data_IF_166874820048
#
_entry.id   IF_166874820048
#
_cell.length_a   1.000
_cell.length_b   1.000
_cell.length_c   1.000
_cell.angle_alpha   90.00
_cell.angle_beta   90.00
_cell.angle_gamma   90.00
#
_symmetry.space_group_name_H-M   'P 1'
#
loop_
_entity.id
_entity.type
_entity.pdbx_description
1 polymer ?
#
# COMPACT_ATOMS: atom_id res chain seq x y z
N UNK A 1 16.61 -3.41 12.74
CA UNK A 1 15.80 -2.80 13.37
C UNK A 1 15.25 -1.70 12.09
N UNK A 2 16.01 -1.47 11.74
CA UNK A 2 15.94 -0.04 10.42
C UNK A 2 15.30 -0.33 8.98
N UNK A 3 15.69 -1.83 8.70
CA UNK A 3 15.31 -2.29 7.44
C UNK A 3 13.13 -2.69 7.83
N UNK A 4 13.20 -2.88 8.78
CA UNK A 4 11.63 -3.38 9.28
C UNK A 4 10.96 -2.25 9.21
N UNK A 5 11.73 -1.38 10.12
CA UNK A 5 10.63 -0.08 9.95
C UNK A 5 10.42 0.83 8.89
N UNK A 6 11.47 0.82 7.94
CA UNK A 6 11.20 0.83 6.57
C UNK A 6 10.27 0.32 5.72
N UNK A 7 10.39 -1.44 5.86
CA UNK A 7 8.90 -2.06 5.44
C UNK A 7 7.87 -1.95 5.77
N UNK A 8 7.46 -1.38 6.79
CA UNK A 8 5.92 -1.01 7.37
C UNK A 8 5.41 0.41 6.24
N UNK A 9 6.36 1.17 6.13
CA UNK A 9 6.26 1.99 5.30
C UNK A 9 5.14 1.89 3.83
N UNK A 10 5.55 0.61 3.32
CA UNK A 10 4.94 -0.12 2.06
C UNK A 10 3.73 -1.08 2.30
N UNK A 11 3.73 -1.14 3.87
CA UNK A 11 2.72 -1.73 3.92
C UNK A 11 1.52 -1.36 4.21
N UNK A 12 1.08 0.42 3.82
CA UNK A 12 0.29 1.34 3.28
C UNK A 12 -0.59 0.71 2.68
N UNK A 13 0.64 0.44 1.40
CA UNK A 13 0.08 0.03 -0.15
C UNK A 13 -0.10 -1.70 -0.22
N UNK A 14 1.12 -1.89 0.49
CA UNK A 14 1.09 -3.77 -0.38
C UNK A 14 0.85 -4.45 0.94
N UNK A 15 -0.01 -5.68 0.40
CA UNK A 15 -0.17 -6.72 1.46
C UNK A 15 0.84 -7.42 2.08
N UNK A 16 0.88 -7.95 3.18
CA UNK A 16 2.29 -8.89 3.30
C UNK A 16 2.80 -9.79 2.19
N UNK A 17 1.96 -10.64 2.26
CA UNK A 17 2.49 -11.68 0.65
C UNK A 17 3.07 -10.67 -0.69
N UNK A 18 2.21 -9.75 -1.18
CA UNK A 18 3.12 -8.77 -2.04
C UNK A 18 4.46 -8.34 -1.95
N UNK A 19 4.35 -7.24 -0.36
CA UNK A 19 5.95 -7.29 0.00
C UNK A 19 6.75 -7.98 0.26
N UNK A 20 6.56 -9.13 0.69
CA UNK A 20 7.47 -10.30 0.77
C UNK A 20 7.73 -11.39 -0.92
N UNK A 21 7.09 -10.90 -1.65
CA UNK A 21 7.61 -11.39 -2.99
C UNK A 21 8.34 -10.18 -3.73
N UNK A 22 8.23 -9.12 -3.46
CA UNK A 22 8.93 -7.59 -4.03
C UNK A 22 10.26 -8.36 -4.02
N UNK A 23 10.93 -8.18 -5.62
CA UNK A 23 12.05 -8.43 -6.02
C UNK A 23 12.83 -6.93 -6.41
N UNK A 24 14.17 -6.49 -7.19
CA UNK A 24 14.68 -5.69 -7.23
C UNK A 24 14.15 -5.40 -8.83
N UNK A 25 13.81 -6.33 -9.32
CA UNK A 25 13.23 -5.97 -10.39
C UNK A 25 11.68 -5.31 -10.56
N UNK A 26 11.35 -5.22 -9.75
CA UNK A 26 9.87 -5.37 -9.54
C UNK A 26 9.77 -3.23 -9.63
N UNK A 27 10.87 -3.11 -9.29
CA UNK A 27 10.60 -1.75 -8.40
C UNK A 27 12.16 -0.81 -9.76
N UNK A 28 11.04 0.23 -10.62
CA UNK A 28 11.62 1.50 -11.15
C UNK A 28 11.92 2.35 -10.28
N UNK A 29 13.07 2.70 -9.75
CA UNK A 29 13.55 3.97 -9.17
C UNK A 29 13.28 4.78 -9.64
N UNK A 30 13.43 5.29 -11.16
CA UNK A 30 13.16 6.60 -12.06
C UNK A 30 12.00 7.20 -12.22
N UNK A 31 10.88 6.01 -12.35
CA UNK A 31 9.56 6.70 -12.76
C UNK A 31 8.60 6.41 -11.63
N UNK A 32 9.37 5.86 -10.26
CA UNK A 32 9.01 5.87 -8.85
C UNK A 32 7.38 4.97 -8.94
N UNK A 33 7.77 3.60 -9.67
CA UNK A 33 6.77 2.51 -9.76
C UNK A 33 6.98 1.44 -9.44
N UNK A 34 6.28 0.69 -8.50
CA UNK A 34 6.47 -0.28 -8.20
C UNK A 34 5.38 -1.67 -8.73
N UNK A 35 5.98 -2.48 -9.32
CA UNK A 35 5.17 -3.50 -10.23
C UNK A 35 5.06 -4.87 -8.89
N UNK A 36 3.56 -5.25 -9.01
CA UNK A 36 2.90 -6.08 -8.50
C UNK A 36 2.43 -7.15 -9.25
N UNK A 37 3.33 -8.13 -9.50
CA UNK A 37 2.85 -9.25 -10.45
C UNK A 37 2.76 -10.55 -9.28
N UNK A 38 3.22 -10.59 -8.04
CA UNK A 38 3.54 -11.92 -7.57
C UNK A 38 3.22 -11.38 -5.95
N UNK A 39 2.95 -12.77 -5.62
CA UNK A 39 2.78 -13.42 -4.06
C UNK A 39 3.48 -14.35 -3.35
N UNK A 40 3.83 -13.78 -2.44
CA UNK A 40 4.70 -14.70 -1.25
C UNK A 40 3.78 -16.13 -0.83
N UNK A 41 3.64 -16.98 -0.26
CA UNK A 41 3.62 -17.74 0.64
C UNK A 41 4.41 -19.02 1.26
N UNK A 42 3.68 -19.69 2.20
CA UNK A 42 4.39 -20.90 2.38
C UNK A 42 3.44 -22.16 2.64
N UNK A 43 3.70 -22.68 1.55
CA UNK A 43 2.97 -24.49 1.61
C UNK A 43 3.79 -25.26 1.60
N UNK A 44 3.13 -25.89 2.87
CA UNK A 44 4.06 -27.17 3.28
C UNK A 44 5.31 -27.41 4.11
N UNK A 45 5.56 -26.39 4.47
CA UNK A 45 7.08 -25.52 5.30
C UNK A 45 7.64 -25.08 3.73
N UNK A 46 7.94 -24.77 2.26
CA UNK A 46 8.32 -23.99 1.08
C UNK A 46 7.80 -22.89 1.08
N UNK A 47 9.15 -22.17 1.01
CA UNK A 47 8.17 -20.48 -0.07
C UNK A 47 7.80 -21.31 -1.08
N UNK A 48 6.86 -20.48 -1.54
CA UNK A 48 6.46 -20.26 -2.99
C UNK A 48 6.36 -18.81 -3.40
N UNK A 49 6.58 -18.89 -4.71
CA UNK A 49 6.01 -17.56 -5.06
C UNK A 49 5.16 -17.92 -6.24
N UNK A 50 3.77 -16.83 -6.25
CA UNK A 50 3.06 -17.47 -7.42
C UNK A 50 2.54 -16.08 -8.06
N UNK A 51 2.26 -16.20 -9.33
CA UNK A 51 1.22 -14.69 -9.57
C UNK A 51 -0.40 -14.70 -8.76
N UNK A 52 -0.83 -13.30 -8.55
CA UNK A 52 -1.67 -13.18 -7.92
C UNK A 52 -2.71 -14.03 -8.14
N UNK A 53 -4.00 -13.85 -6.95
CA UNK A 53 -5.02 -14.56 -7.05
C UNK A 53 -5.94 -13.97 -8.40
N UNK A 54 -6.31 -12.60 -8.40
CA UNK A 54 -6.96 -11.81 -9.52
C UNK A 54 -6.03 -11.05 -10.29
N UNK A 55 -6.72 -10.62 -11.42
CA UNK A 55 -5.91 -9.78 -12.22
C UNK A 55 -5.70 -8.62 -11.92
N UNK A 56 -7.01 -7.67 -10.91
CA UNK A 56 -6.75 -6.41 -10.49
C UNK A 56 -5.29 -6.25 -9.28
N UNK A 57 -5.61 -7.77 -8.64
CA UNK A 57 -4.13 -7.84 -8.38
C UNK A 57 -2.64 -7.30 -8.67
N UNK A 58 -2.55 -7.50 -9.92
CA UNK A 58 -1.87 -7.22 -11.01
C UNK A 58 -1.97 -5.87 -11.42
N UNK A 59 -0.81 -4.77 -10.70
CA UNK A 59 -0.95 -3.11 -10.33
C UNK A 59 0.41 -2.98 -10.60
N UNK A 60 0.45 -1.82 -10.88
CA UNK A 60 1.67 -0.57 -10.61
C UNK A 60 0.67 0.54 -10.03
N UNK A 61 2.21 0.86 -8.88
CA UNK A 61 1.80 1.61 -7.59
C UNK A 61 2.60 2.93 -7.92
N UNK A 62 2.33 3.54 -8.21
CA UNK A 62 3.35 4.72 -7.90
C UNK A 62 3.63 4.87 -6.63
N UNK A 63 4.69 5.55 -6.17
CA UNK A 63 4.75 6.11 -4.73
C UNK A 63 5.52 7.04 -5.01
N UNK A 64 5.33 7.89 -3.24
CA UNK A 64 5.96 9.01 -3.21
C UNK A 64 7.61 9.09 -3.26
N UNK A 65 8.62 10.27 -3.63
CA UNK A 65 9.72 10.15 -3.66
C UNK A 65 10.50 9.91 -2.40
N UNK A 66 9.74 10.34 -1.46
CA UNK A 66 10.34 9.37 -0.01
C UNK A 66 10.24 7.86 0.06
N UNK A 67 9.85 7.52 -0.32
CA UNK A 67 9.63 5.98 -0.08
C UNK A 67 10.39 5.38 -1.37
N UNK A 68 10.73 6.24 -2.42
CA UNK A 68 11.39 6.14 -3.55
C UNK A 68 13.20 5.94 -3.01
N UNK A 69 13.41 6.75 -2.19
CA UNK A 69 14.81 7.02 -1.42
C UNK A 69 14.72 5.67 -0.60
N UNK A 70 13.80 5.53 0.41
CA UNK A 70 13.91 4.36 0.83
C UNK A 70 14.20 2.87 0.79
N UNK A 71 13.45 2.95 -0.82
CA UNK A 71 13.69 1.58 -1.57
C UNK A 71 14.97 1.93 -2.32
N UNK A 72 15.80 3.02 -2.68
CA UNK A 72 16.92 3.53 -2.85
C UNK A 72 18.24 2.39 -1.77
N UNK A 73 17.97 3.25 -0.89
CA UNK A 73 19.03 2.17 0.46
C UNK A 73 18.72 0.47 0.52
N UNK A 74 17.61 0.36 0.64
CA UNK A 74 17.65 -0.67 0.71
C UNK A 74 18.28 -1.73 -0.39
N UNK A 75 18.05 -1.43 -1.88
CA UNK A 75 18.48 -1.76 -2.81
C UNK A 75 19.97 -1.84 -3.14
N UNK A 76 20.69 -0.75 -2.53
CA UNK A 76 22.21 -0.39 -2.19
C UNK A 76 22.94 -1.37 -1.70
N UNK A 77 21.56 -2.00 -0.26
CA UNK A 77 22.05 -3.22 0.15
C UNK A 77 22.69 -4.15 -0.15
N UNK A 78 22.07 -4.80 -1.50
CA UNK A 78 22.63 -5.60 -2.33
C UNK A 78 23.35 -5.79 -3.63
N UNK A 79 24.19 -5.60 -3.18
CA UNK A 79 25.75 -6.03 -3.96
C UNK A 79 25.91 -6.96 -5.40
N UNK A 80 25.74 -6.76 -6.29
CA UNK A 80 26.02 -8.12 -7.25
C UNK A 80 25.09 -8.87 -7.48
N UNK A 81 23.27 -8.75 -6.41
CA UNK A 81 22.61 -9.94 -6.19
C UNK A 81 21.77 -9.63 -8.02
N UNK A 82 21.18 -11.36 -8.09
CA UNK A 82 20.42 -11.06 -9.49
C UNK A 82 19.21 -10.43 -8.79
N UNK A 83 18.54 -9.57 -10.06
CA UNK A 83 16.93 -9.14 -10.38
C UNK A 83 16.47 -9.26 -9.43
N UNK A 84 16.22 -10.83 -9.51
CA UNK A 84 14.82 -11.75 -8.57
C UNK A 84 15.37 -11.46 -7.01
N UNK A 85 16.21 -10.99 -6.65
CA UNK A 85 16.43 -10.92 -5.60
C UNK A 85 15.16 -10.35 -4.58
N UNK A 86 14.11 -10.60 -3.63
CA UNK A 86 13.76 -10.49 -2.76
C UNK A 86 14.09 -9.30 -1.76
N UNK A 87 13.37 -8.33 -1.96
CA UNK A 87 13.98 -7.28 -1.16
C UNK A 87 13.28 -7.10 -0.13
N UNK A 88 12.93 -7.91 0.69
CA UNK A 88 11.95 -8.18 2.32
C UNK A 88 11.77 -9.53 2.50
N UNK A 89 12.94 -10.01 2.90
CA UNK A 89 13.16 -11.47 3.13
C UNK A 89 13.28 -11.64 5.04
N UNK A 90 11.76 -11.21 5.61
CA UNK A 90 11.62 -11.57 7.04
C UNK A 90 10.05 -12.35 7.16
N UNK A 91 10.84 -12.73 8.44
CA UNK A 91 9.68 -13.82 8.85
C UNK A 91 8.44 -12.86 9.38
N UNK A 92 7.60 -13.31 9.52
CA UNK A 92 6.39 -12.46 10.40
C UNK A 92 6.47 -11.90 11.54
N UNK A 93 7.56 -12.65 12.64
CA UNK A 93 7.28 -12.21 13.83
C UNK A 93 7.80 -10.93 14.34
N UNK A 94 9.55 -10.57 13.42
CA UNK A 94 9.94 -9.47 13.48
C UNK A 94 9.02 -8.26 13.26
N UNK A 95 8.29 -8.22 12.25
CA UNK A 95 7.30 -7.17 12.23
C UNK A 95 6.37 -7.02 13.18
N UNK A 96 5.79 -7.77 13.74
CA UNK A 96 5.32 -7.69 14.48
C UNK A 96 5.21 -6.66 16.00
N UNK A 97 6.72 -7.51 16.36
CA UNK A 97 7.57 -6.84 17.62
C UNK A 97 8.29 -5.80 17.47
N UNK A 98 8.23 -5.25 16.28
CA UNK A 98 8.84 -3.67 15.91
C UNK A 98 7.76 -3.18 15.79
N UNK A 99 6.39 -3.05 15.23
CA UNK A 99 4.60 -2.59 15.43
C UNK A 99 4.38 -2.23 16.80
N UNK A 100 4.76 -3.14 17.57
CA UNK A 100 4.30 -3.16 18.69
C UNK A 100 5.57 -2.25 20.10
N UNK A 101 6.44 -2.90 19.53
CA UNK A 101 7.94 -1.54 20.08
C UNK A 101 7.48 0.10 19.43
N UNK A 102 6.87 0.55 18.44
CA UNK A 102 7.08 1.39 17.95
C UNK A 102 5.66 2.08 18.35
N UNK A 103 4.61 1.34 18.11
CA UNK A 103 3.31 2.02 18.76
C UNK A 103 3.49 2.45 20.27
N UNK A 104 4.03 1.69 21.18
CA UNK A 104 4.21 1.84 22.53
C UNK A 104 4.90 3.52 22.83
N UNK A 105 6.35 3.13 21.87
CA UNK A 105 7.16 4.49 21.88
C UNK A 105 6.35 5.72 21.59
N UNK A 106 5.67 5.75 20.67
CA UNK A 106 4.73 6.71 20.30
C UNK A 106 3.35 7.31 20.95
N UNK A 107 2.89 6.62 22.22
CA UNK A 107 2.19 6.85 22.83
C UNK A 107 0.50 6.28 22.28
N UNK A 108 0.49 5.52 21.00
CA UNK A 108 -0.72 5.14 20.25
C UNK A 108 -1.50 3.65 20.48
N UNK A 109 -2.40 3.57 20.58
CA UNK A 109 -2.97 2.14 20.72
C UNK A 109 -2.02 1.43 19.37
N UNK A 110 -1.97 -0.23 20.28
CA UNK A 110 -1.25 -1.00 19.32
C UNK A 110 -2.58 -1.37 18.44
N UNK A 111 -1.87 -1.33 17.02
CA UNK A 111 -2.88 -1.40 16.16
C UNK A 111 -1.78 -2.91 15.07
N UNK A 112 -2.70 -3.39 14.20
CA UNK A 112 -2.63 -5.18 13.26
C UNK A 112 -1.53 -4.07 12.43
N UNK A 113 -0.76 -4.81 11.61
CA UNK A 113 0.10 -4.57 10.62
C UNK A 113 -0.88 -4.21 9.27
N UNK A 114 -2.28 -4.85 9.34
CA UNK A 114 -2.86 -4.95 8.61
C UNK A 114 -3.58 -3.73 8.12
N UNK A 115 -4.11 -2.96 9.83
CA UNK A 115 -4.54 -2.14 9.97
C UNK A 115 -3.62 -0.58 8.96
N UNK A 116 -2.47 -0.75 9.06
CA UNK A 116 -2.14 0.28 8.07
C UNK A 116 -2.52 0.92 6.85
N UNK A 117 -2.38 -0.55 6.51
CA UNK A 117 -3.57 -0.68 4.62
C UNK A 117 -4.86 0.67 4.95
N UNK A 118 -5.75 -0.15 5.87
CA UNK A 118 -7.06 0.50 6.26
C UNK A 118 -6.47 2.21 6.56
N UNK A 119 -5.46 2.47 7.48
CA UNK A 119 -5.61 3.51 7.99
C UNK A 119 -4.88 4.49 6.30
N UNK A 120 -4.23 3.77 5.41
CA UNK A 120 -4.09 4.51 4.26
C UNK A 120 -5.24 4.87 3.15
N UNK A 121 -6.23 3.85 3.12
CA UNK A 121 -7.32 3.92 2.64
C UNK A 121 -8.36 4.86 2.84
N UNK A 122 -8.19 4.98 4.23
CA UNK A 122 -9.12 6.42 5.31
C UNK A 122 -8.25 7.39 5.03
N UNK A 123 -7.20 7.75 4.91
CA UNK A 123 -6.45 8.94 4.59
C UNK A 123 -6.62 9.31 3.14
N UNK A 124 -6.37 8.50 2.35
CA UNK A 124 -6.77 8.94 0.70
C UNK A 124 -8.61 9.49 0.46
N UNK A 125 -9.18 8.86 0.94
CA UNK A 125 -10.64 8.66 1.35
C UNK A 125 -10.89 10.35 1.75
N UNK A 126 -10.24 10.66 3.01
CA UNK A 126 -10.06 12.19 3.44
C UNK A 126 -9.79 13.20 3.32
N UNK A 127 -8.65 13.07 2.12
CA UNK A 127 -7.81 13.29 0.84
C UNK A 127 -9.43 13.69 -0.13
N UNK A 128 -9.96 13.01 -0.27
CA UNK A 128 -10.93 13.12 -1.13
C UNK A 128 -11.05 12.57 -2.32
N UNK A 129 -10.31 11.17 -2.40
CA UNK A 129 -9.85 10.41 -3.67
C UNK A 129 -11.42 9.61 -3.63
N UNK A 130 -11.51 9.54 -5.19
CA UNK A 130 -12.80 8.05 -5.44
C UNK A 130 -12.15 7.02 -4.90
N UNK A 131 -13.75 6.14 -4.46
CA UNK A 131 -13.77 5.04 -4.37
C UNK A 131 -12.89 3.49 -5.56
N UNK A 132 -13.22 4.13 -6.00
CA UNK A 132 -12.41 4.01 -7.73
C UNK A 132 -10.73 3.93 -7.21
N UNK A 133 -10.27 5.00 -7.32
CA UNK A 133 -8.70 5.53 -7.54
C UNK A 133 -8.32 4.36 -6.13
N UNK A 134 -8.82 4.33 -4.78
CA UNK A 134 -8.82 3.68 -3.70
C UNK A 134 -8.48 2.00 -4.17
N UNK A 135 -9.58 1.51 -4.64
CA UNK A 135 -9.68 0.12 -5.10
C UNK A 135 -8.58 -0.43 -5.64
N UNK A 136 -8.20 0.54 -6.87
CA UNK A 136 -7.33 0.45 -7.65
C UNK A 136 -5.76 0.11 -6.75
N UNK A 137 -5.32 1.30 -6.48
CA UNK A 137 -4.35 1.12 -5.75
C UNK A 137 -4.01 0.27 -4.74
N UNK A 138 -4.90 -0.20 -4.23
CA UNK A 138 -5.13 -1.58 -3.26
C UNK A 138 -4.97 -2.63 -3.79
N UNK A 139 -5.87 -2.49 -4.93
CA UNK A 139 -6.12 -4.01 -5.60
C UNK A 139 -7.11 -4.88 -5.36
N UNK A 140 -8.20 -3.94 -5.17
CA UNK A 140 -9.42 -4.58 -4.68
C UNK A 140 -10.00 -4.88 -5.82
N UNK A 141 -10.46 -6.22 -5.75
CA UNK A 141 -10.82 -7.21 -7.15
C UNK A 141 -12.56 -6.28 -7.71
N UNK A 142 -13.06 -6.13 -6.56
CA UNK A 142 -14.24 -5.14 -6.72
C UNK A 142 -14.18 -3.53 -6.24
N UNK A 143 -14.50 -2.59 -6.73
CA UNK A 143 -14.92 -1.20 -5.70
C UNK A 143 -15.84 -1.53 -4.53
N UNK A 144 -16.53 -2.29 -4.95
CA UNK A 144 -18.11 -2.75 -3.27
C UNK A 144 -17.00 -3.09 -2.52
N UNK A 145 -15.95 -4.02 -2.89
CA UNK A 145 -15.12 -4.11 -1.70
C UNK A 145 -14.43 -2.75 -0.31
N UNK A 146 -13.89 -1.56 -1.15
CA UNK A 146 -13.83 -0.47 -0.77
C UNK A 146 -15.24 0.42 -0.14
N UNK A 147 -16.14 0.01 -1.02
CA UNK A 147 -17.45 0.71 -0.15
C UNK A 147 -17.45 0.23 1.05
N UNK A 148 -17.77 -1.25 0.90
CA UNK A 148 -18.53 -1.83 2.55
C UNK A 148 -17.70 -1.50 3.26
N UNK A 149 -16.68 -1.30 2.90
CA UNK A 149 -15.35 -1.23 4.00
C UNK A 149 -15.85 0.12 4.48
N UNK A 150 -15.48 1.53 3.81
CA UNK A 150 -14.99 2.54 4.12
C UNK A 150 -16.45 3.43 3.35
N UNK A 151 -17.63 2.86 3.05
CA UNK A 151 -18.51 4.37 2.84
C UNK A 151 -19.12 5.42 3.95
N UNK A 152 -18.58 4.47 5.25
CA UNK A 152 -18.94 5.67 6.34
C UNK A 152 -18.16 6.41 6.53
N UNK A 153 -16.77 6.74 5.71
CA UNK A 153 -16.19 7.77 5.69
C UNK A 153 -16.11 8.80 4.62
N UNK A 154 -16.72 8.08 3.42
CA UNK A 154 -16.97 9.37 1.87
C UNK A 154 -18.11 10.87 2.52
N UNK A 155 -17.75 11.57 2.63
CA UNK A 155 -18.39 12.60 2.96
C UNK A 155 -19.50 12.83 1.98
N UNK A 156 -20.75 13.06 2.43
CA UNK A 156 -21.88 13.61 1.70
C UNK A 156 -21.82 14.96 0.74
N UNK A 157 -21.45 14.96 -0.60
CA UNK A 157 -21.35 15.70 -1.48
C UNK A 157 -22.32 16.84 -1.83
N UNK A 158 -23.53 16.36 -1.49
CA UNK A 158 -24.99 16.44 -1.64
C UNK A 158 -25.14 18.60 -1.76
N UNK A 159 -24.62 19.22 -0.68
CA UNK A 159 -24.30 20.46 -0.49
C UNK A 159 -23.31 21.41 -1.35
N UNK A 160 -22.64 20.69 -1.68
CA UNK A 160 -20.81 21.25 -2.66
C UNK A 160 -21.89 21.07 -4.69
N UNK A 161 -22.73 19.93 -4.63
CA UNK A 161 -22.92 19.72 -5.85
C UNK A 161 -24.06 20.77 -6.24
N UNK A 162 -25.06 21.15 -5.09
CA UNK A 162 -26.16 22.09 -5.33
C UNK A 162 -25.36 23.78 -5.34
N UNK A 163 -24.62 23.96 -4.57
CA UNK A 163 -23.34 24.94 -4.93
C UNK A 163 -22.87 25.56 -6.26
N UNK A 164 -22.50 24.42 -6.73
CA UNK A 164 -21.75 24.46 -8.12
C UNK A 164 -22.74 24.47 -9.31
N UNK A 165 -24.11 23.94 -8.83
CA UNK A 165 -25.02 24.36 -9.89
C UNK A 165 -25.42 25.75 -10.17
N UNK A 166 -25.88 25.78 -8.72
CA UNK A 166 -25.87 27.25 -8.88
C UNK A 166 -25.02 28.20 -9.22
N UNK A 167 -23.69 28.28 -9.13
CA UNK A 167 -22.90 28.68 -9.85
C UNK A 167 -22.30 28.74 -10.96
N UNK A 168 -22.94 27.52 -11.72
CA UNK A 168 -23.09 27.47 -12.89
C UNK A 168 -24.42 28.17 -13.64
N UNK A 169 -25.47 28.12 -13.11
CA UNK A 169 -26.31 28.75 -13.43
C UNK A 169 -26.51 30.60 -13.25
N UNK A 170 -25.64 30.79 -12.47
CA UNK A 170 -25.34 32.46 -12.25
C UNK A 170 -24.14 32.90 -13.51
N UNK A 171 -23.44 31.64 -13.85
CA UNK A 171 -22.63 32.56 -14.86
C UNK A 171 -21.44 32.44 -14.56
N UNK A 172 -21.23 32.51 -13.10
CA UNK A 172 -20.02 32.31 -12.32
C UNK A 172 -18.55 31.70 -12.11
N UNK A 173 -18.98 30.93 -13.61
CA UNK A 173 -17.20 30.11 -13.73
C UNK A 173 -16.94 30.44 -15.34
#
# INVERSE_FOLDING_TARGET
AFCELKANFFRLILTKAELQALTIADVDLKEGIIHISKTYSVIDGKEVITAPKTEKSNRDVLIPHFLCEILKEQVQRYYKVPPNTRLFQMSRQPYREQMKKHCKLAGVKKIRLHDLRHSHASLLIELGFSALLVSERLGHESVSTTLDIYTHLFPSKQVQVVERLNKLYDGAL
#
